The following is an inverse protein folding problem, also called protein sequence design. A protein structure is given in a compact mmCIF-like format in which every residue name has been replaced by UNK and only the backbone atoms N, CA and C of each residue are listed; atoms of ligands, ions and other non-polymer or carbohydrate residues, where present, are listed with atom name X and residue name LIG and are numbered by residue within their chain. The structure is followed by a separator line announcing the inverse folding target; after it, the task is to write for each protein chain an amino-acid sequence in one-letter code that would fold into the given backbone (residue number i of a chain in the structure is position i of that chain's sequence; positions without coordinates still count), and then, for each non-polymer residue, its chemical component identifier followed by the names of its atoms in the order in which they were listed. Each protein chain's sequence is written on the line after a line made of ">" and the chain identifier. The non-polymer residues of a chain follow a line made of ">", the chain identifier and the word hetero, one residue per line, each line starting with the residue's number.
data_IF_644239902528
#
_entry.id   IF_644239902528
#
_cell.length_a   1.000
_cell.length_b   1.000
_cell.length_c   1.000
_cell.angle_alpha   90.00
_cell.angle_beta   90.00
_cell.angle_gamma   90.00
#
_symmetry.space_group_name_H-M   'P 1'
#
loop_
_entity.id
_entity.type
_entity.pdbx_description
1 polymer ?
#
# COMPACT_ATOMS: atom_id res chain seq x y z
N UNK A 1 -12.98 1.09 1.22
CA UNK A 1 -12.71 -0.11 1.92
C UNK A 1 -11.41 0.44 1.90
N UNK A 2 -10.88 0.61 3.53
CA UNK A 2 -9.55 0.84 3.63
C UNK A 2 -8.05 0.04 3.40
N UNK A 3 -6.71 -0.17 2.84
CA UNK A 3 -6.23 -0.68 2.81
C UNK A 3 -5.21 -0.51 3.77
N UNK A 4 -5.63 -0.88 4.62
CA UNK A 4 -5.22 -0.84 6.45
C UNK A 4 -3.80 -1.55 6.61
N UNK A 5 -3.72 -2.39 5.48
CA UNK A 5 -2.59 -3.65 5.46
C UNK A 5 -1.31 -2.66 4.67
N UNK A 6 -1.55 -2.04 3.70
CA UNK A 6 -0.57 -0.94 3.40
C UNK A 6 0.09 -0.35 4.43
N UNK A 7 -0.96 0.69 5.55
CA UNK A 7 -0.28 1.65 6.07
C UNK A 7 0.30 0.64 7.41
N UNK A 8 -0.46 -0.63 8.14
CA UNK A 8 0.55 -1.19 8.83
C UNK A 8 1.78 -1.32 8.52
N UNK A 9 1.93 -1.80 6.87
CA UNK A 9 2.98 -2.39 6.82
C UNK A 9 3.96 -1.13 6.66
N UNK A 10 3.70 0.24 6.15
CA UNK A 10 4.72 1.26 6.45
C UNK A 10 4.80 1.40 7.84
N UNK A 11 4.25 1.99 8.24
CA UNK A 11 4.46 2.27 10.05
C UNK A 11 5.27 1.15 10.38
N UNK A 12 5.47 -0.05 10.52
CA UNK A 12 6.09 -1.21 10.60
C UNK A 12 7.63 -0.95 10.47
N UNK A 13 8.05 -0.36 9.16
CA UNK A 13 8.96 0.05 8.65
C UNK A 13 9.44 1.27 9.12
N UNK A 14 8.38 1.86 10.05
CA UNK A 14 8.82 2.91 10.55
C UNK A 14 9.50 4.06 9.33
N UNK A 15 8.34 4.13 8.64
CA UNK A 15 8.33 5.35 7.64
C UNK A 15 7.38 6.08 7.01
N UNK A 16 7.57 7.64 6.45
CA UNK A 16 6.57 8.67 6.63
C UNK A 16 5.80 8.33 5.33
N UNK A 17 4.79 8.68 4.58
CA UNK A 17 4.54 8.35 3.33
C UNK A 17 5.19 8.98 2.25
N UNK A 18 5.92 10.57 2.33
CA UNK A 18 6.73 10.93 1.53
C UNK A 18 8.17 9.81 1.34
N UNK A 19 8.61 9.33 2.55
CA UNK A 19 9.71 8.68 2.20
C UNK A 19 9.33 7.91 1.09
N UNK A 20 8.46 6.61 1.39
CA UNK A 20 8.42 5.84 1.06
C UNK A 20 7.70 6.16 -0.42
N UNK A 21 6.85 6.88 -0.80
CA UNK A 21 6.82 7.76 -2.04
C UNK A 21 8.01 7.98 -3.06
N UNK A 22 8.82 8.93 -2.50
CA UNK A 22 10.25 8.87 -2.92
C UNK A 22 10.91 7.52 -3.43
N UNK A 23 10.74 6.50 -2.71
CA UNK A 23 11.60 5.33 -2.80
C UNK A 23 11.06 4.38 -3.78
N UNK A 24 9.90 4.75 -3.98
CA UNK A 24 9.19 3.81 -5.19
C UNK A 24 8.73 4.78 -6.47
N UNK A 25 9.06 6.07 -6.32
CA UNK A 25 8.54 7.02 -7.49
C UNK A 25 7.64 7.50 -7.70
N UNK A 26 6.31 7.73 -6.83
CA UNK A 26 5.32 7.97 -6.56
C UNK A 26 4.93 9.29 -6.04
N UNK A 27 3.51 9.63 -6.11
CA UNK A 27 3.58 10.50 -5.56
C UNK A 27 2.99 10.59 -4.04
N UNK A 28 3.15 11.23 -3.16
CA UNK A 28 2.80 10.82 -1.45
C UNK A 28 1.66 11.18 -1.84
N UNK A 29 0.78 11.87 -2.36
CA UNK A 29 -0.28 11.99 -2.29
C UNK A 29 -1.36 10.49 -2.86
N UNK A 30 -1.11 10.09 -4.06
CA UNK A 30 -1.20 8.52 -4.16
C UNK A 30 -0.80 7.40 -3.12
N UNK A 31 0.10 7.38 -2.56
CA UNK A 31 0.16 6.71 -1.87
C UNK A 31 -0.67 6.39 -0.38
N UNK A 32 -1.12 8.00 0.15
CA UNK A 32 -2.29 8.44 0.90
C UNK A 32 -3.58 7.70 0.55
N UNK A 33 -3.54 7.77 -1.22
CA UNK A 33 -4.69 7.44 -1.47
C UNK A 33 -4.65 5.89 -1.87
N UNK A 34 -4.01 5.03 -2.03
CA UNK A 34 -3.59 3.93 -1.74
C UNK A 34 -4.06 3.32 -0.26
N UNK A 35 -3.25 3.91 0.73
CA UNK A 35 -3.82 3.75 2.08
C UNK A 35 -5.00 3.63 2.73
N UNK A 36 -5.83 4.58 1.91
CA UNK A 36 -6.98 5.07 2.49
C UNK A 36 -8.07 4.23 1.38
N UNK A 37 -7.62 3.59 0.37
CA UNK A 37 -8.81 3.01 -0.57
C UNK A 37 -9.20 3.63 -1.49
N UNK A 38 -9.38 5.19 -1.47
CA UNK A 38 -9.35 5.89 -2.63
C UNK A 38 -8.60 5.71 -4.02
N UNK A 39 -7.50 5.14 -4.35
CA UNK A 39 -7.14 4.40 -5.53
C UNK A 39 -7.80 3.00 -5.64
N UNK A 40 -8.86 2.46 -6.32
CA UNK A 40 -9.27 1.47 -5.92
C UNK A 40 -8.45 0.32 -7.33
N UNK A 41 -7.94 0.73 -8.37
CA UNK A 41 -7.42 -0.36 -9.27
C UNK A 41 -5.66 0.37 -9.47
N UNK A 42 -4.86 -0.27 -8.25
CA UNK A 42 -3.48 -0.05 -8.79
C UNK A 42 -2.99 -0.49 -9.64
N UNK A 43 -1.98 -0.44 -10.57
CA UNK A 43 -1.50 -1.17 -11.75
C UNK A 43 -1.02 -2.00 -10.48
N UNK A 44 -0.86 -3.46 -10.99
CA UNK A 44 -0.18 -4.54 -10.52
C UNK A 44 1.63 -4.22 -10.16
N UNK A 45 1.78 -3.30 -11.49
CA UNK A 45 3.41 -2.84 -10.60
C UNK A 45 3.55 -1.95 -9.86
N UNK A 46 2.46 -1.48 -9.21
CA UNK A 46 2.64 -0.46 -7.88
C UNK A 46 2.69 -1.43 -7.01
N UNK A 47 1.66 -2.37 -7.08
CA UNK A 47 1.88 -3.22 -6.19
C UNK A 47 2.86 -4.33 -5.66
N UNK A 48 3.13 -4.77 -6.99
CA UNK A 48 4.35 -5.97 -6.77
C UNK A 48 5.29 -4.61 -6.52
N UNK A 49 5.70 -3.35 -6.79
CA UNK A 49 6.86 -2.51 -6.04
C UNK A 49 6.72 -2.51 -4.40
N UNK A 50 5.48 -2.36 -3.87
CA UNK A 50 5.06 -2.22 -2.09
C UNK A 50 5.02 -3.40 -1.56
N UNK A 51 4.84 -4.28 -2.16
CA UNK A 51 5.04 -6.01 -2.07
C UNK A 51 6.70 -6.31 -1.62
N UNK A 52 7.59 -5.82 -2.54
CA UNK A 52 8.88 -6.15 -2.54
C UNK A 52 9.50 -5.14 -1.50
N UNK A 53 9.02 -3.73 -1.92
CA UNK A 53 9.67 -2.99 -0.54
C UNK A 53 8.96 -3.35 1.00
N UNK A 54 8.17 -3.50 1.33
CA UNK A 54 7.68 -4.48 2.71
C UNK A 54 8.22 -5.87 2.79
N UNK A 55 8.85 -6.29 1.71
CA UNK A 55 9.46 -7.89 1.76
C UNK A 55 8.30 -8.81 2.19
N UNK A 56 6.99 -8.49 1.60
CA UNK A 56 5.30 -9.45 2.40
C UNK A 56 5.49 -9.52 0.36
N UNK A 57 3.89 -10.61 0.78
CA UNK A 57 3.58 -11.06 -0.46
C UNK A 57 2.30 -9.82 -0.71
N UNK A 58 1.44 -9.70 -1.98
CA UNK A 58 0.43 -9.10 -2.18
C UNK A 58 -0.60 -9.26 -1.56
N UNK A 59 -1.21 -10.51 -1.15
CA UNK A 59 -2.31 -10.62 -0.51
C UNK A 59 -2.20 -10.27 1.08
N UNK A 60 -0.66 -10.51 1.40
CA UNK A 60 -0.58 -9.66 2.92
C UNK A 60 -0.79 -7.68 2.90
N UNK A 61 -0.69 -6.98 1.61
CA UNK A 61 -1.05 -5.71 1.72
C UNK A 61 -2.74 -5.37 1.03
N UNK A 62 -2.83 -6.29 -0.18
CA UNK A 62 -4.12 -6.05 -1.09
C UNK A 62 -4.78 -6.81 -0.93
N UNK A 63 -5.04 -8.23 0.36
CA UNK A 63 -6.17 -8.84 0.63
C UNK A 63 -7.05 -8.05 0.53
N UNK A 64 -8.25 -8.78 -0.02
CA UNK A 64 -9.73 -8.37 0.02
C UNK A 64 -10.26 -8.90 1.37
N UNK A 65 -9.81 -8.02 2.38
CA UNK A 65 -10.68 -8.50 3.55
C UNK A 65 -12.48 -8.58 3.68
N UNK A 66 -12.80 -9.27 2.94
CA UNK A 66 -13.66 -9.59 2.62
C UNK A 66 -14.92 -9.76 3.74
N UNK A 67 -15.39 -8.85 3.48
CA UNK A 67 -16.93 -8.53 4.46
C UNK A 67 -18.17 -9.58 3.74
N UNK A 68 -17.39 -11.54 4.16
CA UNK A 68 -18.54 -11.98 4.39
C UNK A 68 -19.82 -11.66 5.18
N UNK A 69 -21.04 -10.71 4.89
CA UNK A 69 -22.02 -10.77 5.13
C UNK A 69 -22.65 -11.75 3.84
#
# INVERSE_FOLDING_TARGET
>A
MRNINLKIARVKANKKQREVAKDLDISEMYLRQLENGQAKNPSLNIMRKLASYYNCSLDDLFSSDMQMY
#
